data_IF_918659792430
#
_entry.id   IF_918659792430
#
_cell.length_a   1.000
_cell.length_b   1.000
_cell.length_c   1.000
_cell.angle_alpha   90.00
_cell.angle_beta   90.00
_cell.angle_gamma   90.00
#
_symmetry.space_group_name_H-M   'P 1'
#
loop_
_entity.id
_entity.type
_entity.pdbx_description
1 polymer ?
#
# COMPACT_ATOMS: atom_id res chain seq x y z
N UNK A 1 6.12 -19.85 -43.33
CA UNK A 1 5.43 -19.74 -42.58
C UNK A 1 4.75 -18.30 -42.46
N UNK A 2 3.19 -19.09 -42.17
CA UNK A 2 2.49 -17.66 -43.00
C UNK A 2 2.51 -16.50 -41.65
N UNK A 3 2.44 -15.41 -41.97
CA UNK A 3 2.43 -14.16 -41.25
C UNK A 3 1.19 -13.72 -40.66
N UNK A 4 0.02 -15.04 -40.67
CA UNK A 4 -1.12 -14.91 -40.11
C UNK A 4 -0.93 -14.73 -38.20
N UNK A 5 -1.09 -13.66 -37.39
CA UNK A 5 -0.99 -14.02 -36.17
C UNK A 5 -2.30 -14.92 -35.50
N UNK A 6 -1.83 -15.45 -34.46
CA UNK A 6 -2.84 -16.35 -34.08
C UNK A 6 -3.65 -15.77 -33.69
N UNK A 7 -5.09 -16.30 -33.43
CA UNK A 7 -5.93 -14.79 -32.78
C UNK A 7 -7.17 -16.18 -31.87
N UNK A 8 -8.09 -14.98 -30.72
CA UNK A 8 -9.10 -15.90 -30.57
C UNK A 8 -9.94 -15.34 -30.26
N UNK A 9 -10.86 -15.92 -31.16
CA UNK A 9 -12.75 -15.35 -31.01
C UNK A 9 -12.96 -15.40 -29.59
N UNK A 10 -13.96 -14.01 -29.45
CA UNK A 10 -14.80 -14.26 -27.86
C UNK A 10 -16.26 -14.62 -28.51
N UNK A 11 -16.47 -15.59 -27.32
CA UNK A 11 -17.79 -15.72 -27.92
C UNK A 11 -18.60 -14.83 -28.45
N UNK A 12 -18.74 -13.51 -27.62
CA UNK A 12 -19.99 -12.66 -28.14
C UNK A 12 -19.29 -11.04 -28.36
N UNK A 13 -19.67 -10.27 -28.95
CA UNK A 13 -19.14 -9.09 -29.22
C UNK A 13 -18.17 -9.11 -30.68
N UNK A 14 -18.46 -10.19 -31.51
CA UNK A 14 -17.39 -10.04 -32.46
C UNK A 14 -15.99 -9.77 -32.33
N UNK A 15 -15.16 -9.83 -31.37
CA UNK A 15 -13.95 -9.52 -30.96
C UNK A 15 -13.02 -10.30 -31.51
N UNK A 16 -11.61 -9.86 -31.63
CA UNK A 16 -10.42 -11.28 -31.73
C UNK A 16 -9.61 -10.36 -30.96
N UNK A 17 -8.47 -11.64 -29.89
CA UNK A 17 -7.54 -11.27 -29.32
C UNK A 17 -6.26 -12.04 -29.41
N UNK A 18 -5.71 -11.44 -29.22
CA UNK A 18 -3.76 -12.04 -29.67
C UNK A 18 -3.69 -13.10 -28.78
N UNK A 19 -3.47 -14.61 -29.06
CA UNK A 19 -2.92 -15.48 -28.32
C UNK A 19 -2.34 -15.54 -26.69
N UNK A 20 -1.06 -14.55 -27.06
CA UNK A 20 -0.42 -14.38 -26.64
C UNK A 20 -0.09 -12.64 -25.94
N UNK A 21 -0.06 -12.94 -24.12
CA UNK A 21 -0.05 -11.21 -23.28
C UNK A 21 0.27 -11.30 -22.77
N UNK A 22 1.08 -10.19 -22.17
CA UNK A 22 2.08 -9.83 -21.78
C UNK A 22 1.24 -9.51 -19.97
N UNK A 23 1.17 -10.21 -19.16
CA UNK A 23 0.90 -9.95 -17.88
C UNK A 23 1.71 -9.23 -16.96
N UNK A 24 1.00 -8.12 -16.20
CA UNK A 24 2.03 -7.32 -14.92
C UNK A 24 1.51 -7.79 -13.95
N UNK A 25 2.07 -7.77 -12.94
CA UNK A 25 1.80 -7.74 -11.42
C UNK A 25 2.72 -6.71 -10.81
N UNK A 26 2.17 -6.72 -9.25
CA UNK A 26 2.55 -5.62 -8.25
C UNK A 26 4.20 -6.48 -7.63
N UNK A 27 4.92 -5.41 -7.27
CA UNK A 27 6.23 -6.26 -6.73
C UNK A 27 6.32 -6.50 -5.28
N UNK A 28 4.69 -6.42 -4.45
CA UNK A 28 4.87 -6.60 -3.75
C UNK A 28 3.53 -7.83 -3.50
N UNK A 29 2.89 -8.58 -2.29
CA UNK A 29 1.78 -8.83 -2.05
C UNK A 29 0.48 -7.92 -1.67
N UNK A 30 -0.66 -8.05 -2.25
CA UNK A 30 -1.45 -7.30 -2.06
C UNK A 30 -2.04 -7.44 -0.62
N UNK A 31 -1.90 -8.09 0.00
CA UNK A 31 -2.06 -8.76 1.71
C UNK A 31 -1.22 -7.43 2.40
N UNK A 32 -0.18 -6.89 1.79
CA UNK A 32 0.85 -5.81 2.35
C UNK A 32 -0.07 -4.72 2.62
N UNK A 33 -1.21 -4.03 1.99
CA UNK A 33 -1.73 -3.15 2.58
C UNK A 33 -2.80 -3.25 3.20
N UNK A 34 -3.13 -4.58 3.69
CA UNK A 34 -4.50 -4.86 4.56
C UNK A 34 -3.48 -5.00 5.54
N UNK A 35 -2.31 -5.07 6.40
CA UNK A 35 -1.63 -5.21 7.64
C UNK A 35 -2.05 -3.35 8.20
N UNK A 36 -1.72 -2.62 6.84
CA UNK A 36 -2.11 -1.23 7.54
C UNK A 36 -3.30 -0.45 8.37
N UNK A 37 -4.30 -1.67 8.14
CA UNK A 37 -5.62 -1.17 8.80
C UNK A 37 -5.81 -1.79 10.23
N UNK A 38 -5.40 -1.12 11.35
CA UNK A 38 -5.79 -1.39 12.58
C UNK A 38 -7.05 -2.04 12.97
N UNK A 39 -7.06 -3.46 13.46
CA UNK A 39 -8.16 -4.33 13.66
C UNK A 39 -8.95 -3.77 14.55
N UNK A 40 -10.56 -3.53 14.49
CA UNK A 40 -11.30 -2.91 15.63
C UNK A 40 -11.60 -1.79 15.85
N UNK A 41 -10.21 -0.75 14.98
CA UNK A 41 -10.21 0.55 14.90
C UNK A 41 -11.53 1.46 14.40
N UNK A 42 -12.00 0.84 13.18
CA UNK A 42 -13.43 1.01 12.73
C UNK A 42 -14.80 1.09 13.53
N UNK A 43 -14.78 -0.15 13.52
CA UNK A 43 -15.91 -0.59 14.52
C UNK A 43 -16.16 0.26 16.08
N UNK A 44 -14.88 0.22 16.79
CA UNK A 44 -14.88 1.29 18.06
C UNK A 44 -15.64 3.09 17.37
N UNK A 45 -15.20 3.90 16.38
CA UNK A 45 -15.69 4.78 15.99
C UNK A 45 -16.87 4.53 15.42
N UNK A 46 -17.80 3.37 14.92
CA UNK A 46 -19.16 3.32 14.17
C UNK A 46 -20.06 3.57 15.43
N UNK A 47 -19.57 3.58 16.76
CA UNK A 47 -20.22 4.29 17.90
C UNK A 47 -20.54 5.54 17.69
N UNK A 48 -20.06 6.39 17.51
CA UNK A 48 -20.45 8.00 17.29
C UNK A 48 -21.42 8.08 15.67
N UNK A 49 -22.19 8.74 15.92
CA UNK A 49 -22.71 9.47 14.48
C UNK A 49 -22.22 10.92 14.24
N UNK A 50 -22.72 11.59 13.11
CA UNK A 50 -22.72 12.88 12.41
C UNK A 50 -22.78 14.07 13.68
N UNK A 51 -23.84 13.60 14.45
CA UNK A 51 -24.00 14.67 15.27
C UNK A 51 -23.75 14.59 16.92
N UNK A 52 -23.28 13.16 17.55
CA UNK A 52 -22.84 13.15 18.44
C UNK A 52 -22.15 13.82 19.23
N UNK A 53 -22.32 13.65 20.82
CA UNK A 53 -21.36 15.07 21.36
C UNK A 53 -20.29 13.72 21.60
N UNK A 54 -19.04 13.89 21.37
CA UNK A 54 -17.62 13.16 21.67
C UNK A 54 -17.14 13.72 22.40
N UNK A 55 -17.63 13.04 23.94
CA UNK A 55 -17.39 13.36 25.16
C UNK A 55 -17.33 11.91 26.22
N UNK A 56 -17.60 11.82 27.48
CA UNK A 56 -17.36 11.11 28.26
C UNK A 56 -16.79 9.74 27.92
N UNK A 57 -17.18 8.45 28.54
CA UNK A 57 -16.16 7.39 28.59
C UNK A 57 -16.22 6.40 27.16
N UNK A 58 -16.68 6.42 26.41
CA UNK A 58 -16.99 5.72 25.22
C UNK A 58 -16.09 6.80 24.16
N UNK A 59 -15.84 7.67 24.11
CA UNK A 59 -15.34 8.54 23.42
C UNK A 59 -13.79 8.48 24.43
N UNK A 60 -13.25 8.60 25.42
CA UNK A 60 -12.32 8.13 26.09
C UNK A 60 -11.68 7.16 25.61
N UNK A 61 -12.25 6.19 25.86
CA UNK A 61 -11.86 5.11 25.08
C UNK A 61 -11.58 4.56 23.87
N UNK A 62 -12.27 5.22 22.78
CA UNK A 62 -12.09 4.85 21.41
C UNK A 62 -10.64 6.31 21.31
N UNK A 63 -10.46 7.28 22.10
CA UNK A 63 -9.59 8.17 21.80
C UNK A 63 -8.04 7.65 22.61
N UNK A 64 -7.91 6.63 23.31
CA UNK A 64 -7.06 6.00 23.88
C UNK A 64 -6.97 4.45 22.92
N UNK A 65 -7.78 4.20 21.94
CA UNK A 65 -7.78 2.61 21.53
C UNK A 65 -6.99 3.57 19.63
N UNK A 66 -7.15 5.10 19.79
CA UNK A 66 -6.53 5.43 18.45
C UNK A 66 -5.53 5.80 18.54
N UNK A 67 -5.02 6.25 19.77
CA UNK A 67 -3.80 6.62 19.79
C UNK A 67 -3.02 5.28 20.10
N UNK A 68 -3.45 4.36 20.60
CA UNK A 68 -2.52 2.84 20.53
C UNK A 68 -2.37 2.59 18.92
N UNK A 69 -3.35 2.88 18.60
CA UNK A 69 -3.56 2.39 16.93
C UNK A 69 -2.84 2.93 16.23
N UNK A 70 -2.37 4.12 16.47
CA UNK A 70 -1.80 5.51 15.62
C UNK A 70 -0.08 4.61 16.03
N UNK A 71 0.39 4.88 16.98
CA UNK A 71 1.18 4.53 17.16
C UNK A 71 2.05 2.71 16.95
N UNK A 72 1.06 1.91 16.76
CA UNK A 72 0.79 0.93 15.89
C UNK A 72 1.25 0.45 14.59
N UNK A 73 0.23 1.15 14.17
CA UNK A 73 0.37 2.15 12.71
C UNK A 73 2.04 2.22 12.56
N UNK A 74 2.45 3.89 13.06
CA UNK A 74 3.49 4.25 12.62
C UNK A 74 4.49 3.13 12.58
N UNK A 75 5.29 2.17 13.80
CA UNK A 75 5.90 1.22 13.86
C UNK A 75 5.66 0.48 12.69
N UNK A 76 4.58 -0.47 12.37
CA UNK A 76 4.41 -1.14 11.18
C UNK A 76 5.19 -0.32 9.70
N UNK A 77 4.69 1.12 9.95
CA UNK A 77 5.22 1.64 8.64
C UNK A 77 7.04 1.91 8.56
N UNK A 78 7.41 1.76 10.16
CA UNK A 78 8.70 1.62 10.06
C UNK A 78 9.44 0.64 10.00
N UNK A 79 9.03 -0.66 9.93
CA UNK A 79 9.12 -2.12 9.63
C UNK A 79 9.11 -2.01 8.12
N UNK A 80 7.92 -1.28 7.36
CA UNK A 80 8.55 -1.32 6.28
C UNK A 80 8.92 -0.71 5.49
N UNK A 81 9.54 0.76 6.39
CA UNK A 81 10.35 1.57 5.71
C UNK A 81 11.66 0.83 5.95
N UNK A 82 12.35 0.04 7.36
CA UNK A 82 13.56 -0.32 6.88
C UNK A 82 13.69 -1.20 6.09
N UNK A 83 12.85 -2.49 5.48
CA UNK A 83 12.49 -3.25 4.48
C UNK A 83 13.70 -2.76 3.64
N UNK A 84 14.95 -3.97 3.38
CA UNK A 84 15.29 -4.10 2.14
C UNK A 84 14.88 -4.03 0.90
N UNK A 85 13.95 -4.78 0.68
CA UNK A 85 13.10 -4.68 -0.52
C UNK A 85 12.34 -3.38 -0.85
N UNK A 86 11.55 -2.63 0.00
CA UNK A 86 11.04 -1.85 0.19
C UNK A 86 12.09 -0.51 -0.01
N UNK A 87 12.80 -0.16 0.55
CA UNK A 87 14.58 0.31 0.17
C UNK A 87 14.57 0.43 -1.02
N UNK A 88 14.82 -0.52 -1.30
CA UNK A 88 15.51 -0.73 -3.24
C UNK A 88 14.35 -0.50 -4.09
N UNK A 89 13.24 -0.80 -3.92
CA UNK A 89 11.90 -0.43 -4.46
C UNK A 89 12.23 0.94 -4.64
N UNK A 90 11.91 2.09 -3.55
CA UNK A 90 12.10 3.11 -3.22
C UNK A 90 13.48 4.29 -4.26
N UNK A 91 14.51 3.42 -3.73
CA UNK A 91 15.35 3.90 -4.58
C UNK A 91 15.78 3.80 -5.66
N UNK A 92 15.20 2.68 -6.57
CA UNK A 92 14.58 2.69 -7.71
C UNK A 92 13.86 3.80 -8.34
N UNK A 93 12.73 4.25 -7.66
CA UNK A 93 12.01 5.22 -8.01
C UNK A 93 12.60 6.67 -7.86
N UNK A 94 12.45 6.64 -6.55
CA UNK A 94 13.79 8.25 -6.38
C UNK A 94 14.29 8.13 -5.00
N UNK A 95 15.70 7.74 -5.10
CA UNK A 95 16.85 7.63 -4.25
C UNK A 95 16.80 8.73 -2.73
N UNK A 96 16.32 10.39 -3.67
CA UNK A 96 16.20 10.97 -2.72
C UNK A 96 15.48 10.71 -1.48
N UNK A 97 14.43 10.12 -1.76
CA UNK A 97 13.45 10.15 -0.94
C UNK A 97 13.80 9.15 0.37
N UNK A 98 15.15 7.99 0.01
CA UNK A 98 15.59 7.29 1.65
C UNK A 98 16.28 8.24 2.32
N UNK A 99 17.16 9.52 1.72
CA UNK A 99 17.41 10.24 2.86
C UNK A 99 16.49 11.37 3.46
N UNK A 100 15.62 11.86 2.59
CA UNK A 100 14.44 13.47 3.16
C UNK A 100 13.28 12.90 3.71
N UNK A 101 12.87 11.90 3.68
CA UNK A 101 11.70 11.04 4.18
C UNK A 101 12.18 9.65 5.17
N UNK A 102 12.69 8.53 4.66
CA UNK A 102 12.89 7.43 4.93
C UNK A 102 13.77 7.59 6.54
N UNK A 103 14.65 7.99 5.99
CA UNK A 103 16.14 8.43 7.04
C UNK A 103 15.32 8.85 8.70
N UNK A 104 15.44 9.79 8.32
CA UNK A 104 14.21 11.02 9.40
C UNK A 104 12.94 10.43 10.23
N UNK A 105 12.27 9.32 9.11
CA UNK A 105 11.18 8.35 9.70
C UNK A 105 11.68 7.46 10.86
N UNK A 106 12.77 6.88 10.22
CA UNK A 106 13.39 5.87 11.08
C UNK A 106 14.05 6.04 12.22
N UNK A 107 14.56 7.18 12.41
CA UNK A 107 14.89 7.83 13.61
C UNK A 107 14.00 8.63 14.11
N UNK A 108 12.49 8.59 14.10
CA UNK A 108 12.09 9.20 15.51
C UNK A 108 11.48 8.35 16.05
N UNK A 109 11.02 8.34 17.40
CA UNK A 109 10.33 6.95 18.03
C UNK A 109 8.52 7.22 18.51
N UNK A 110 7.79 6.64 18.07
CA UNK A 110 6.71 6.97 17.75
C UNK A 110 6.04 7.12 19.02
N UNK A 111 4.87 7.94 19.43
CA UNK A 111 3.87 8.15 20.53
C UNK A 111 3.03 9.33 20.06
N UNK A 112 1.95 8.78 20.53
CA UNK A 112 0.75 9.83 20.25
C UNK A 112 1.03 10.47 20.76
N UNK A 113 2.16 11.56 21.79
CA UNK A 113 1.97 13.04 21.42
C UNK A 113 3.09 12.84 20.74
N UNK A 114 4.26 12.68 20.39
CA UNK A 114 5.23 13.11 19.39
C UNK A 114 4.85 12.73 17.79
N UNK A 115 3.43 12.66 17.42
CA UNK A 115 2.26 12.39 15.69
C UNK A 115 2.16 13.70 16.11
N UNK A 116 2.76 14.46 15.13
CA UNK A 116 3.21 15.63 15.15
C UNK A 116 2.72 16.04 13.56
N UNK A 117 2.45 17.17 12.50
CA UNK A 117 2.42 17.29 11.24
C UNK A 117 3.62 16.55 10.51
N UNK A 118 4.60 16.51 11.11
CA UNK A 118 6.12 16.13 10.41
C UNK A 118 6.40 14.73 9.93
N UNK A 119 6.40 14.08 11.32
CA UNK A 119 6.00 12.43 11.38
C UNK A 119 4.67 11.90 10.32
N UNK A 120 3.76 12.49 10.78
CA UNK A 120 2.22 12.34 10.02
C UNK A 120 2.68 12.23 8.41
N UNK A 121 3.39 13.07 8.06
CA UNK A 121 3.59 13.54 6.40
C UNK A 121 4.65 12.26 6.06
N UNK A 122 5.63 11.63 6.89
CA UNK A 122 6.44 10.74 6.89
C UNK A 122 5.77 9.00 6.95
N UNK A 123 4.81 8.94 7.38
CA UNK A 123 3.66 7.57 7.53
C UNK A 123 3.01 8.12 6.45
N UNK A 124 2.65 9.02 5.81
CA UNK A 124 1.49 8.83 4.72
C UNK A 124 2.45 8.80 3.46
N UNK A 125 3.96 9.07 3.54
CA UNK A 125 4.97 8.97 2.28
C UNK A 125 5.44 7.39 2.04
N UNK A 126 5.61 6.90 3.38
CA UNK A 126 5.38 5.14 3.28
C UNK A 126 4.40 4.75 2.83
N UNK A 127 3.06 4.91 3.51
CA UNK A 127 1.88 4.38 3.05
C UNK A 127 1.80 4.43 1.40
N UNK A 128 1.97 5.48 0.83
CA UNK A 128 1.61 6.00 -0.50
C UNK A 128 2.55 4.90 -1.58
N UNK A 129 3.75 5.02 -0.79
CA UNK A 129 4.60 3.72 -1.99
C UNK A 129 4.60 2.58 -1.82
N UNK A 130 4.17 2.54 -0.22
CA UNK A 130 3.59 0.83 0.18
C UNK A 130 2.26 0.64 -0.46
N UNK A 131 1.35 1.17 -0.35
CA UNK A 131 -0.12 1.44 -1.19
C UNK A 131 0.42 0.99 -3.08
N UNK A 132 1.60 1.92 -3.14
CA UNK A 132 1.95 1.55 -4.85
C UNK A 132 2.35 0.49 -5.62
N UNK A 133 2.87 0.56 -4.19
CA UNK A 133 4.11 -1.20 -4.51
C UNK A 133 3.27 -2.50 -4.65
N UNK A 134 2.40 -2.34 -3.36
CA UNK A 134 1.38 -3.96 -3.47
C UNK A 134 0.07 -3.37 -4.68
N UNK A 135 -0.54 -2.58 -4.58
CA UNK A 135 -1.37 -2.90 -5.69
C UNK A 135 -2.17 -2.43 -7.18
N UNK A 136 -0.57 -1.48 -7.25
CA UNK A 136 -0.70 -1.07 -8.79
C UNK A 136 0.35 -1.79 -9.39
N UNK A 137 0.46 -2.03 -10.60
CA UNK A 137 0.50 -2.74 -11.93
C UNK A 137 1.51 -2.20 -12.44
N UNK A 138 1.85 -1.08 -12.03
CA UNK A 138 3.19 -0.61 -12.56
C UNK A 138 4.61 -1.02 -12.20
N UNK A 139 5.42 -1.24 -13.39
CA UNK A 139 6.72 -1.90 -13.37
C UNK A 139 7.71 -0.85 -12.63
N UNK A 140 8.40 -0.47 -11.60
CA UNK A 140 9.52 -0.16 -11.09
C UNK A 140 10.96 -1.36 -11.29
N UNK A 141 11.35 -0.96 -12.15
CA UNK A 141 12.29 -1.74 -12.45
C UNK A 141 12.30 -3.47 -12.47
N UNK A 142 13.16 -3.88 -11.80
CA UNK A 142 12.71 -5.22 -11.21
C UNK A 142 11.62 -6.05 -10.22
N UNK A 143 11.17 -4.77 -9.79
CA UNK A 143 9.84 -4.81 -8.90
C UNK A 143 8.38 -4.36 -9.51
N UNK A 144 7.17 -5.79 -9.64
CA UNK A 144 6.29 -5.98 -10.42
C UNK A 144 6.93 -6.71 -12.03
N UNK A 145 6.70 -7.80 -11.94
CA UNK A 145 7.79 -8.43 -12.67
C UNK A 145 6.69 -8.76 -14.30
N UNK A 146 7.00 -8.67 -15.33
CA UNK A 146 6.00 -9.00 -16.58
C UNK A 146 6.38 -10.21 -16.94
N UNK A 147 4.87 -11.34 -17.01
CA UNK A 147 5.05 -12.28 -17.42
C UNK A 147 4.51 -12.25 -18.99
N UNK A 148 4.87 -13.34 -20.03
CA UNK A 148 3.67 -13.68 -20.72
C UNK A 148 3.21 -14.95 -20.30
N UNK A 149 1.80 -14.21 -20.57
CA UNK A 149 0.80 -15.79 -20.66
C UNK A 149 0.26 -16.26 -22.81
N UNK A 150 -0.33 -17.28 -22.23
CA UNK A 150 -0.81 -17.50 -23.55
C UNK A 150 -2.25 -18.31 -23.40
N UNK A 151 -3.39 -17.88 -24.27
CA UNK A 151 -4.85 -18.86 -23.92
C UNK A 151 -4.09 -19.94 -24.64
N UNK A 152 -5.09 -21.00 -23.18
CA UNK A 152 -5.01 -22.62 -23.58
C UNK A 152 -6.44 -23.05 -23.64
N UNK A 153 -7.27 -22.57 -24.37
CA UNK A 153 -8.70 -22.95 -24.93
C UNK A 153 -8.23 -24.21 -25.47
#
# INVERSE_FOLDING_TARGET
MSDTPETVHLPTGGWRLWEHFALRGPGFPAEGVLRMAPPGLALAADKFGPGDALAGPDWEAFTGAFDHGAVATAELLQSIAASPRFRAAVAWQNPAVLRTGIAPFLNWTPTAASRTSMPRQREELVAHYWQRFCVKNDTIGFFGPVGWGRWDL
#
